data_IF_572613719855
#
_entry.id   IF_572613719855
#
_cell.length_a   1.000
_cell.length_b   1.000
_cell.length_c   1.000
_cell.angle_alpha   90.00
_cell.angle_beta   90.00
_cell.angle_gamma   90.00
#
_symmetry.space_group_name_H-M   'P 1'
#
loop_
_entity.id
_entity.type
_entity.pdbx_description
1 polymer ?
#
# COMPACT_ATOMS: atom_id res chain seq x y z
N UNK A 1 -20.90 5.53 0.24
CA UNK A 1 -20.91 7.00 -1.03
C UNK A 1 -20.11 5.72 -1.92
N UNK A 2 -20.85 6.10 -3.11
CA UNK A 2 -19.55 5.85 -4.41
C UNK A 2 -18.32 6.36 -4.97
N UNK A 3 -17.55 6.01 -4.74
CA UNK A 3 -16.10 6.60 -4.86
C UNK A 3 -15.92 8.28 -6.09
N UNK A 4 -16.58 7.28 -7.11
CA UNK A 4 -16.79 8.95 -7.87
C UNK A 4 -17.79 9.92 -7.45
N UNK A 5 -18.76 9.72 -6.48
CA UNK A 5 -19.72 10.32 -5.62
C UNK A 5 -18.99 11.66 -4.86
N UNK A 6 -17.51 11.01 -4.23
CA UNK A 6 -16.76 11.32 -3.57
C UNK A 6 -15.77 12.27 -3.90
N UNK A 7 -14.70 11.76 -4.95
CA UNK A 7 -14.07 12.10 -5.75
C UNK A 7 -14.76 13.72 -6.64
N UNK A 8 -16.34 13.77 -6.32
CA UNK A 8 -16.93 15.02 -6.97
C UNK A 8 -17.03 15.70 -5.99
N UNK A 9 -16.67 15.81 -4.97
CA UNK A 9 -17.17 16.75 -3.68
C UNK A 9 -16.33 17.89 -4.00
N UNK A 10 -16.46 18.88 -3.72
CA UNK A 10 -16.14 20.48 -3.88
C UNK A 10 -14.37 19.96 -2.49
N UNK A 11 -14.66 19.72 -1.44
CA UNK A 11 -13.48 19.40 -0.43
C UNK A 11 -13.16 18.32 -1.10
N UNK A 12 -12.75 16.99 -2.05
CA UNK A 12 -11.96 16.74 -2.77
C UNK A 12 -10.99 17.54 -3.72
N UNK A 13 -11.73 18.22 -4.21
CA UNK A 13 -11.29 19.11 -5.38
C UNK A 13 -10.38 20.36 -4.62
N UNK A 14 -10.54 20.96 -3.37
CA UNK A 14 -10.51 22.27 -3.13
C UNK A 14 -8.90 22.16 -3.08
N UNK A 15 -8.04 21.21 -2.35
CA UNK A 15 -6.71 21.19 -2.34
C UNK A 15 -6.10 20.17 -2.81
N UNK A 16 -4.61 20.60 -3.38
CA UNK A 16 -4.04 19.58 -4.31
C UNK A 16 -3.69 18.90 -3.45
N UNK A 17 -3.36 18.54 -1.91
CA UNK A 17 -3.22 17.19 -1.43
C UNK A 17 -5.02 16.49 -1.46
N UNK A 18 -5.62 16.88 -1.45
CA UNK A 18 -7.49 16.04 -2.04
C UNK A 18 -7.21 15.44 -2.86
N UNK A 19 -7.12 16.00 -3.68
CA UNK A 19 -6.88 16.13 -5.27
C UNK A 19 -5.83 14.92 -5.44
N UNK A 20 -4.74 15.07 -4.93
CA UNK A 20 -3.43 14.02 -5.08
C UNK A 20 -3.93 12.38 -3.92
N UNK A 21 -4.44 13.17 -3.13
CA UNK A 21 -5.34 11.84 -2.28
C UNK A 21 -6.36 10.82 -3.08
N UNK A 22 -7.16 11.83 -4.02
CA UNK A 22 -8.10 10.91 -4.96
C UNK A 22 -7.58 10.52 -5.86
N UNK A 23 -6.59 10.75 -6.36
CA UNK A 23 -5.70 10.37 -7.77
C UNK A 23 -5.24 8.79 -7.01
N UNK A 24 -4.62 8.75 -5.60
CA UNK A 24 -3.97 7.63 -5.21
C UNK A 24 -4.76 6.50 -4.98
N UNK A 25 -6.49 6.51 -4.30
CA UNK A 25 -7.34 5.88 -5.10
C UNK A 25 -8.04 5.22 -5.58
N UNK A 26 -8.13 6.19 -6.99
CA UNK A 26 -8.18 5.91 -8.00
C UNK A 26 -7.64 4.88 -8.36
N UNK A 27 -6.01 5.41 -8.69
CA UNK A 27 -5.26 4.11 -9.03
C UNK A 27 -5.23 2.81 -8.24
N UNK A 28 -5.39 2.48 -6.89
CA UNK A 28 -5.83 1.77 -5.98
C UNK A 28 -6.98 0.82 -6.28
N UNK A 29 -8.24 1.60 -6.42
CA UNK A 29 -9.54 0.87 -7.63
C UNK A 29 -8.82 0.19 -8.93
N UNK A 30 -8.33 1.12 -9.70
CA UNK A 30 -8.17 0.44 -10.69
C UNK A 30 -6.60 -0.99 -10.78
N UNK A 31 -5.96 -0.96 -9.57
CA UNK A 31 -5.23 -2.11 -9.27
C UNK A 31 -4.19 -1.92 -9.58
N UNK A 32 -3.51 -0.36 -9.96
CA UNK A 32 -2.21 -0.04 -11.05
C UNK A 32 -1.58 0.63 -9.77
N UNK A 33 -1.89 0.69 -8.36
CA UNK A 33 -1.61 1.19 -7.04
C UNK A 33 -1.93 -0.02 -6.16
N UNK A 34 -0.77 -1.10 -5.76
CA UNK A 34 -0.87 -2.05 -4.94
C UNK A 34 -0.79 -1.39 -3.18
N UNK A 35 0.15 -0.17 -3.16
CA UNK A 35 0.15 -0.08 -1.75
C UNK A 35 1.81 -0.85 -0.79
N UNK A 36 1.73 -0.78 0.24
CA UNK A 36 1.99 -1.84 1.29
C UNK A 36 1.35 -2.24 1.90
N UNK A 37 1.82 -4.11 2.12
CA UNK A 37 0.93 -5.07 2.92
C UNK A 37 1.89 -5.29 3.92
N UNK A 38 1.43 -5.11 5.26
CA UNK A 38 1.60 -6.14 6.40
C UNK A 38 2.59 -7.72 6.24
N UNK A 39 3.24 -7.61 6.66
CA UNK A 39 4.02 -9.01 6.26
C UNK A 39 4.57 -9.06 7.98
N UNK A 40 3.60 -10.10 8.72
CA UNK A 40 4.47 -10.54 9.91
C UNK A 40 5.95 -11.10 9.98
N UNK A 41 6.38 -10.40 11.01
CA UNK A 41 7.97 -10.63 11.32
C UNK A 41 8.15 -10.95 12.75
N UNK A 42 9.04 -11.90 13.06
CA UNK A 42 9.18 -12.15 14.46
C UNK A 42 10.18 -11.31 15.50
N UNK A 43 10.59 -10.64 15.83
CA UNK A 43 11.03 -9.50 16.64
C UNK A 43 10.99 -10.00 17.80
N UNK A 44 12.60 -9.82 18.55
CA UNK A 44 12.53 -9.11 19.83
C UNK A 44 12.04 -8.18 20.93
N UNK A 45 12.03 -7.08 19.89
CA UNK A 45 11.78 -5.97 20.59
C UNK A 45 9.99 -5.63 20.57
N UNK A 46 9.15 -6.76 20.14
CA UNK A 46 7.86 -6.77 20.68
C UNK A 46 7.50 -7.55 21.84
N UNK A 47 6.32 -7.10 22.57
CA UNK A 47 6.08 -8.23 23.68
C UNK A 47 5.12 -9.05 23.43
N UNK A 48 4.60 -9.28 22.20
CA UNK A 48 4.56 -11.04 22.10
C UNK A 48 4.98 -11.39 21.02
N UNK A 49 6.09 -10.74 20.31
CA UNK A 49 7.35 -11.59 19.58
C UNK A 49 6.82 -11.38 18.20
N UNK A 50 5.78 -11.00 18.15
CA UNK A 50 5.43 -10.51 16.78
C UNK A 50 5.17 -8.82 16.31
N UNK A 51 5.98 -8.54 15.32
CA UNK A 51 5.48 -7.32 14.36
C UNK A 51 5.05 -7.36 13.17
N UNK A 52 4.67 -6.24 12.67
CA UNK A 52 4.28 -6.10 11.28
C UNK A 52 4.91 -5.06 10.58
N UNK A 53 5.73 -5.25 9.42
CA UNK A 53 6.57 -4.99 8.79
C UNK A 53 5.66 -4.20 7.82
N UNK A 54 5.47 -3.01 7.33
CA UNK A 54 4.56 -2.64 5.76
C UNK A 54 5.41 -2.31 4.86
N UNK A 55 5.16 -2.86 3.59
CA UNK A 55 6.55 -2.44 2.80
C UNK A 55 5.66 -3.31 1.04
N UNK A 56 6.43 -2.86 0.03
CA UNK A 56 6.31 -3.11 -1.18
C UNK A 56 6.58 -4.49 -1.22
N UNK A 57 5.74 -5.25 -1.43
CA UNK A 57 5.93 -6.95 -1.21
C UNK A 57 6.21 -7.16 -3.05
N UNK A 58 5.86 -6.45 -3.97
CA UNK A 58 5.99 -6.51 -5.24
C UNK A 58 7.65 -7.56 -5.70
N UNK A 59 8.09 -7.01 -4.66
CA UNK A 59 10.17 -7.65 -4.89
C UNK A 59 10.28 -9.02 -4.31
N UNK A 60 9.53 -9.33 -3.21
CA UNK A 60 9.69 -10.08 -2.11
C UNK A 60 9.62 -12.30 -3.06
N UNK A 61 8.88 -12.09 -3.91
CA UNK A 61 9.09 -13.39 -4.68
C UNK A 61 10.11 -13.42 -5.83
N UNK A 62 10.94 -12.41 -5.82
CA UNK A 62 12.61 -13.29 -6.39
C UNK A 62 12.80 -14.40 -6.29
N UNK A 63 12.92 -15.65 -6.84
CA UNK A 63 12.92 -16.83 -6.84
C UNK A 63 15.30 -16.64 -6.77
N UNK A 64 15.28 -17.07 -5.41
CA UNK A 64 16.60 -16.98 -4.86
C UNK A 64 17.63 -17.50 -6.52
N UNK A 65 17.97 -16.82 -6.92
CA UNK A 65 19.31 -17.37 -7.75
C UNK A 65 20.50 -17.89 -7.30
N UNK A 66 20.31 -18.77 -6.38
CA UNK A 66 21.30 -19.61 -6.17
C UNK A 66 22.13 -20.45 -7.12
N UNK A 67 23.39 -19.90 -7.37
CA UNK A 67 24.44 -20.52 -8.01
C UNK A 67 24.44 -21.65 -8.02
N UNK A 68 23.97 -22.68 -9.04
CA UNK A 68 25.02 -24.35 -8.50
C UNK A 68 26.13 -24.42 -8.33
N UNK A 69 26.93 -24.40 -7.45
CA UNK A 69 28.29 -25.31 -7.06
C UNK A 69 28.77 -25.21 -8.15
#
# INVERSE_FOLDING_TARGET
>A
MPFEKYAAQPFAQKHEQSRYVTELCLAKLDGAYAGFFPQPISSSASIDGLSYFYFNNKNLHQPSTADPS
#
